data_IF_762753053190
#
_entry.id   IF_762753053190
#
_cell.length_a   1.000
_cell.length_b   1.000
_cell.length_c   1.000
_cell.angle_alpha   90.00
_cell.angle_beta   90.00
_cell.angle_gamma   90.00
#
_symmetry.space_group_name_H-M   'P 1'
#
loop_
_entity.id
_entity.type
_entity.pdbx_description
1 polymer ?
#
# COMPACT_ATOMS: atom_id res chain seq x y z
N UNK A 1 10.31 42.31 -72.23
CA UNK A 1 10.94 43.08 -73.12
C UNK A 1 11.90 43.13 -72.58
N UNK A 2 12.73 43.45 -73.44
CA UNK A 2 14.35 43.80 -73.63
C UNK A 2 15.31 43.70 -71.93
N UNK A 3 16.63 43.12 -72.21
CA UNK A 3 17.63 43.02 -72.26
C UNK A 3 18.59 43.41 -70.67
N UNK A 4 19.53 42.79 -70.19
CA UNK A 4 20.61 41.98 -71.20
C UNK A 4 21.91 41.90 -70.25
N UNK A 5 22.69 41.03 -69.78
CA UNK A 5 24.21 40.93 -69.90
C UNK A 5 25.03 41.93 -70.08
N UNK A 6 26.28 42.32 -69.73
CA UNK A 6 27.58 41.49 -69.45
C UNK A 6 28.65 41.79 -68.40
N UNK A 7 28.95 40.24 -67.38
CA UNK A 7 30.60 40.08 -67.32
C UNK A 7 31.55 40.90 -67.28
N UNK A 8 32.51 40.87 -66.58
CA UNK A 8 33.59 41.36 -66.59
C UNK A 8 34.91 40.19 -65.79
N UNK A 9 35.39 39.86 -66.36
CA UNK A 9 36.61 38.37 -65.87
C UNK A 9 37.95 38.93 -65.48
N UNK A 10 38.35 38.36 -64.63
CA UNK A 10 40.41 38.22 -64.80
C UNK A 10 40.49 39.09 -62.92
N UNK A 11 41.31 38.41 -63.00
CA UNK A 11 42.64 37.62 -63.22
C UNK A 11 43.25 36.56 -62.24
N UNK A 12 43.83 35.37 -62.62
CA UNK A 12 44.75 34.28 -61.61
C UNK A 12 45.48 35.47 -61.35
N UNK A 13 46.22 35.11 -59.86
CA UNK A 13 47.56 34.86 -59.59
C UNK A 13 47.54 34.23 -58.65
N UNK A 14 48.48 32.79 -58.38
CA UNK A 14 48.87 32.05 -57.72
C UNK A 14 49.87 31.98 -56.74
N UNK A 15 49.76 31.95 -55.56
CA UNK A 15 50.97 32.20 -54.59
C UNK A 15 50.74 30.56 -53.95
N UNK A 16 51.80 30.41 -53.65
CA UNK A 16 51.96 28.91 -53.26
C UNK A 16 51.96 29.03 -51.40
N UNK A 17 51.45 28.34 -51.07
CA UNK A 17 51.57 28.08 -49.48
C UNK A 17 52.03 27.26 -48.86
N UNK A 18 52.93 26.44 -48.30
CA UNK A 18 53.52 25.45 -47.97
C UNK A 18 52.67 25.09 -46.92
N UNK A 19 52.14 23.67 -46.16
CA UNK A 19 51.63 23.16 -45.32
C UNK A 19 52.19 23.24 -43.60
N UNK A 20 51.73 24.47 -43.05
CA UNK A 20 51.83 24.73 -41.49
C UNK A 20 51.27 23.01 -41.26
N UNK A 21 52.16 22.67 -40.30
CA UNK A 21 51.91 21.45 -39.47
C UNK A 21 51.07 22.03 -38.27
N UNK A 22 49.95 21.47 -38.12
CA UNK A 22 49.06 21.51 -37.34
C UNK A 22 48.74 20.63 -36.21
N UNK A 23 49.13 21.02 -34.63
CA UNK A 23 49.30 19.93 -34.00
C UNK A 23 47.87 19.86 -33.24
N UNK A 24 47.32 18.11 -33.26
CA UNK A 24 46.38 17.69 -32.53
C UNK A 24 46.23 17.74 -31.10
N UNK A 25 45.28 18.36 -30.52
CA UNK A 25 45.34 18.32 -28.87
C UNK A 25 44.87 16.71 -28.75
N UNK A 26 45.77 16.25 -27.70
CA UNK A 26 45.61 15.43 -27.60
C UNK A 26 44.31 15.03 -26.08
N UNK A 27 43.02 14.59 -27.01
CA UNK A 27 41.81 14.61 -25.95
C UNK A 27 42.35 12.67 -25.35
N UNK A 28 42.43 13.06 -23.84
CA UNK A 28 42.14 12.50 -23.23
C UNK A 28 40.92 11.54 -22.83
N UNK A 29 40.73 11.36 -23.52
CA UNK A 29 39.38 9.98 -23.17
C UNK A 29 39.45 9.39 -21.70
N UNK A 30 39.22 10.78 -20.90
CA UNK A 30 38.75 9.65 -19.14
C UNK A 30 37.41 8.89 -19.72
N UNK A 31 37.70 7.51 -19.69
CA UNK A 31 37.21 6.53 -19.56
C UNK A 31 36.48 6.40 -18.39
N UNK A 32 35.30 7.17 -18.64
CA UNK A 32 34.40 6.85 -17.08
C UNK A 32 33.95 5.17 -17.34
N UNK A 33 34.49 4.65 -16.46
CA UNK A 33 34.09 3.14 -16.53
C UNK A 33 32.94 3.32 -15.38
N UNK A 34 31.87 2.56 -16.27
CA UNK A 34 30.57 2.71 -15.31
C UNK A 34 30.66 2.04 -14.16
N UNK A 35 30.28 2.41 -12.94
CA UNK A 35 30.38 1.53 -11.85
C UNK A 35 28.75 0.92 -11.99
N UNK A 36 29.50 -0.56 -12.38
CA UNK A 36 28.54 -1.83 -12.61
C UNK A 36 28.17 -1.58 -11.03
N UNK A 37 26.86 -1.27 -10.95
CA UNK A 37 25.99 -1.01 -9.34
C UNK A 37 25.93 -2.34 -8.86
N UNK A 38 26.97 -2.77 -8.47
CA UNK A 38 27.33 -4.00 -7.68
C UNK A 38 26.57 -4.53 -6.62
N UNK A 39 25.74 -5.25 -6.69
CA UNK A 39 24.91 -6.14 -5.38
C UNK A 39 26.31 -6.10 -4.17
N UNK A 40 25.85 -4.91 -3.22
CA UNK A 40 26.91 -4.79 -2.10
C UNK A 40 26.38 -5.95 -1.29
N UNK A 41 27.23 -7.00 -1.16
CA UNK A 41 27.08 -7.78 -0.11
C UNK A 41 27.22 -7.42 1.10
N UNK A 42 26.66 -7.48 2.26
CA UNK A 42 26.89 -7.39 4.01
C UNK A 42 27.94 -8.26 4.26
N UNK A 43 29.10 -7.84 4.90
CA UNK A 43 29.94 -8.61 5.46
C UNK A 43 29.78 -9.54 6.20
N UNK A 44 30.92 -9.97 6.07
CA UNK A 44 30.28 -11.47 7.61
C UNK A 44 30.30 -11.13 8.74
N UNK A 45 30.87 -9.87 9.79
CA UNK A 45 30.46 -10.03 10.74
C UNK A 45 29.49 -8.98 11.02
N UNK A 46 28.81 -8.04 9.78
CA UNK A 46 27.57 -7.62 9.81
C UNK A 46 26.28 -8.76 9.89
N UNK A 47 26.58 -9.45 8.76
CA UNK A 47 25.23 -11.05 8.75
C UNK A 47 25.60 -11.80 10.52
N UNK A 48 26.56 -11.71 11.02
CA UNK A 48 26.25 -12.39 12.23
C UNK A 48 25.80 -11.44 13.33
N UNK A 49 25.79 -10.13 13.35
CA UNK A 49 25.06 -9.29 14.08
C UNK A 49 23.46 -9.04 13.69
N UNK A 50 23.20 -9.28 12.31
CA UNK A 50 21.72 -9.52 11.73
C UNK A 50 21.23 -10.56 12.42
N UNK A 51 21.72 -11.86 12.50
CA UNK A 51 21.97 -13.25 12.80
C UNK A 51 21.41 -13.29 14.15
N UNK A 52 22.29 -12.45 14.99
CA UNK A 52 22.28 -12.19 16.74
C UNK A 52 20.85 -11.77 16.84
N UNK A 53 20.89 -10.15 16.48
CA UNK A 53 19.63 -9.96 16.76
C UNK A 53 18.18 -10.20 16.20
N UNK A 54 18.30 -10.99 15.18
CA UNK A 54 16.93 -12.37 15.24
C UNK A 54 16.68 -12.75 16.21
N UNK A 55 18.11 -13.47 16.80
CA UNK A 55 17.84 -14.54 18.09
C UNK A 55 17.45 -13.78 19.10
N UNK A 56 18.17 -12.02 19.53
CA UNK A 56 17.60 -11.42 20.34
C UNK A 56 15.88 -11.17 20.59
N UNK A 57 15.68 -11.11 18.96
CA UNK A 57 13.97 -10.79 18.90
C UNK A 57 13.40 -11.77 19.12
N UNK A 58 13.65 -13.25 18.77
CA UNK A 58 13.10 -14.45 19.67
C UNK A 58 12.78 -14.11 20.61
N UNK A 59 13.70 -13.93 21.43
CA UNK A 59 14.07 -14.18 23.39
C UNK A 59 13.58 -12.94 23.29
N UNK A 60 12.89 -12.22 22.64
CA UNK A 60 12.02 -10.80 23.48
C UNK A 60 12.71 -10.09 23.79
N UNK A 61 13.96 -10.00 23.48
CA UNK A 61 15.41 -8.95 23.94
C UNK A 61 14.86 -7.23 22.92
N UNK A 62 13.95 -6.99 22.78
CA UNK A 62 13.51 -5.98 21.85
C UNK A 62 14.68 -5.39 22.05
N UNK A 63 15.28 -4.22 22.78
CA UNK A 63 16.25 -3.29 22.51
C UNK A 63 17.72 -3.89 22.51
N UNK A 64 17.97 -4.72 22.62
CA UNK A 64 19.26 -5.16 22.71
C UNK A 64 18.76 -5.56 20.75
N UNK A 65 18.15 -6.38 20.04
CA UNK A 65 17.94 -6.76 18.90
C UNK A 65 17.74 -5.33 18.16
N UNK A 66 17.12 -4.28 18.34
CA UNK A 66 17.43 -2.52 17.77
C UNK A 66 18.51 -2.86 17.66
N UNK A 67 19.18 -1.92 19.26
CA UNK A 67 20.93 -1.67 18.72
C UNK A 67 21.84 -2.13 18.32
N UNK A 68 21.64 -3.40 18.02
CA UNK A 68 22.39 -4.37 16.92
C UNK A 68 22.06 -3.77 15.66
N UNK A 69 20.73 -3.93 15.28
CA UNK A 69 20.35 -3.64 13.68
C UNK A 69 20.47 -2.12 13.46
N UNK A 70 20.71 -1.34 14.84
CA UNK A 70 20.78 0.33 14.57
C UNK A 70 22.54 0.98 13.71
N UNK A 71 23.28 -0.23 14.56
CA UNK A 71 24.81 -0.73 14.22
C UNK A 71 25.21 -0.70 12.75
N UNK A 72 24.95 -1.89 12.57
CA UNK A 72 24.34 -2.47 10.79
C UNK A 72 24.10 -1.50 10.34
N UNK A 73 22.72 -0.87 10.74
CA UNK A 73 22.26 0.08 9.40
C UNK A 73 22.80 1.28 9.02
N UNK A 74 23.51 1.93 10.26
CA UNK A 74 24.02 3.10 10.22
C UNK A 74 25.25 2.93 9.54
N UNK A 75 26.04 1.68 9.16
CA UNK A 75 27.27 1.21 8.78
C UNK A 75 27.32 1.15 6.79
N UNK A 76 26.24 0.05 6.96
CA UNK A 76 25.40 -0.61 5.83
C UNK A 76 24.42 -0.51 5.27
N UNK A 77 23.52 0.41 5.68
CA UNK A 77 21.98 0.71 5.55
C UNK A 77 21.87 0.62 3.96
N UNK A 78 22.51 1.09 2.96
CA UNK A 78 22.52 1.43 1.48
C UNK A 78 23.03 0.00 1.12
N UNK A 79 23.29 -1.13 1.92
CA UNK A 79 23.80 -2.58 1.11
C UNK A 79 22.42 -3.34 0.83
N UNK A 80 22.65 -4.06 -0.26
CA UNK A 80 21.71 -5.13 -0.74
C UNK A 80 21.45 -6.09 0.21
N UNK A 81 22.33 -6.09 0.74
CA UNK A 81 22.40 -7.22 2.07
C UNK A 81 21.72 -6.77 3.61
N UNK A 82 21.56 -5.78 3.45
CA UNK A 82 20.95 -4.72 4.76
C UNK A 82 19.22 -5.07 4.56
N UNK A 83 18.88 -5.32 3.60
CA UNK A 83 17.29 -5.44 3.62
C UNK A 83 16.53 -5.98 4.71
N UNK A 84 16.96 -7.65 5.23
CA UNK A 84 16.87 -8.43 6.11
C UNK A 84 16.97 -7.33 7.79
N UNK A 85 18.01 -6.72 7.73
CA UNK A 85 17.87 -6.09 9.25
C UNK A 85 16.86 -4.98 9.26
N UNK A 86 16.66 -4.21 7.78
CA UNK A 86 15.50 -3.55 8.11
C UNK A 86 14.16 -4.24 8.21
N UNK A 87 14.05 -5.62 7.41
CA UNK A 87 12.77 -5.98 7.67
C UNK A 87 12.43 -6.36 9.21
N UNK A 88 13.50 -7.06 10.05
CA UNK A 88 13.61 -7.22 11.43
C UNK A 88 13.22 -6.19 12.58
N UNK A 89 14.03 -4.58 11.78
CA UNK A 89 13.96 -3.59 12.80
C UNK A 89 12.68 -3.01 12.62
N UNK A 90 11.55 -3.31 11.55
CA UNK A 90 10.58 -2.61 10.88
C UNK A 90 9.53 -3.46 11.89
N UNK A 91 10.06 -4.93 11.84
CA UNK A 91 9.09 -5.77 13.44
C UNK A 91 9.11 -5.36 14.30
N UNK A 92 9.95 -4.50 14.89
CA UNK A 92 10.79 -4.55 16.45
C UNK A 92 9.73 -3.07 16.16
N UNK A 93 9.41 -1.97 15.93
CA UNK A 93 9.11 -1.14 15.34
C UNK A 93 7.73 -0.65 15.20
N UNK A 94 7.32 -1.86 14.74
CA UNK A 94 5.70 -2.07 14.32
C UNK A 94 5.24 -2.53 15.97
N UNK A 95 5.65 -3.56 16.27
CA UNK A 95 5.48 -4.10 17.96
C UNK A 95 5.33 -2.80 19.11
N UNK A 96 6.72 -2.02 18.55
CA UNK A 96 6.52 -0.99 19.99
C UNK A 96 5.69 0.44 19.40
N UNK A 97 4.91 -0.15 18.53
CA UNK A 97 3.68 1.23 17.82
C UNK A 97 4.52 2.04 17.49
N UNK A 98 5.76 2.09 17.08
CA UNK A 98 6.58 3.24 16.12
C UNK A 98 5.94 3.16 14.89
N UNK A 99 4.46 3.06 14.44
CA UNK A 99 4.25 2.73 13.02
C UNK A 99 4.97 2.87 11.75
N UNK A 100 5.71 4.45 12.23
CA UNK A 100 5.96 5.35 10.86
C UNK A 100 7.52 4.64 10.45
N UNK A 101 8.16 4.56 11.70
CA UNK A 101 9.15 4.37 11.47
C UNK A 101 9.27 2.55 11.14
N UNK A 102 8.44 1.82 11.24
CA UNK A 102 8.23 0.36 10.84
C UNK A 102 8.19 0.54 9.58
N UNK A 103 7.07 1.32 9.02
CA UNK A 103 6.46 1.92 7.58
C UNK A 103 8.03 2.09 6.43
N UNK A 104 8.65 2.93 7.43
CA UNK A 104 9.61 3.63 6.39
C UNK A 104 10.86 2.24 6.39
N UNK A 105 11.26 1.11 7.32
CA UNK A 105 11.99 0.46 7.41
C UNK A 105 11.17 -0.76 6.58
N UNK A 106 10.02 -1.18 6.55
CA UNK A 106 9.45 -2.08 5.43
C UNK A 106 10.18 -1.19 4.23
N UNK A 107 9.64 -0.33 3.93
CA UNK A 107 10.12 0.33 2.11
C UNK A 107 11.16 -0.05 2.44
N UNK A 108 12.42 0.19 3.04
CA UNK A 108 13.89 0.14 2.91
C UNK A 108 14.46 -1.32 2.45
N UNK A 109 13.44 -2.07 3.00
CA UNK A 109 13.66 -3.48 2.80
C UNK A 109 12.92 -3.99 1.34
N UNK A 110 12.31 -3.43 1.16
CA UNK A 110 11.69 -4.18 -0.58
C UNK A 110 12.42 -3.14 -1.29
N UNK A 111 12.98 -1.78 -1.54
CA UNK A 111 14.03 -1.67 -2.26
C UNK A 111 15.29 -2.25 -2.53
N UNK A 112 15.52 -2.85 -0.99
CA UNK A 112 17.11 -3.52 -0.98
C UNK A 112 17.35 -4.81 -1.81
N UNK A 113 16.15 -5.25 -1.03
CA UNK A 113 15.83 -6.69 -1.05
C UNK A 113 15.66 -7.97 -2.13
N UNK A 114 16.80 -8.72 -2.78
CA UNK A 114 16.83 -9.56 -3.70
C UNK A 114 15.97 -10.95 -3.84
N UNK A 115 15.48 -11.07 -2.60
CA UNK A 115 14.91 -12.30 -1.95
C UNK A 115 13.37 -12.13 -2.51
N UNK A 116 12.78 -12.56 -3.07
CA UNK A 116 11.57 -12.34 -3.54
C UNK A 116 10.50 -12.75 -1.90
N UNK A 117 10.75 -13.65 -1.55
CA UNK A 117 9.94 -14.09 -0.09
C UNK A 117 9.96 -13.12 0.59
N UNK A 118 11.40 -12.30 0.91
CA UNK A 118 11.45 -11.67 2.06
C UNK A 118 10.98 -9.76 1.52
N UNK A 119 10.89 -9.60 0.21
CA UNK A 119 10.16 -8.87 -0.37
C UNK A 119 8.67 -8.74 -0.14
N UNK A 120 7.97 -10.27 -0.18
CA UNK A 120 6.49 -10.28 -0.20
C UNK A 120 6.27 -10.44 1.07
N UNK A 121 7.01 -10.70 2.15
CA UNK A 121 6.69 -10.52 3.39
C UNK A 121 6.87 -8.88 3.98
N UNK A 122 8.20 -8.14 3.40
CA UNK A 122 8.05 -6.49 3.30
C UNK A 122 6.75 -6.01 2.61
N UNK A 123 6.23 -6.20 1.67
CA UNK A 123 4.99 -5.72 1.30
C UNK A 123 4.03 -6.36 2.01
N UNK A 124 3.49 -7.09 2.60
CA UNK A 124 2.76 -7.69 3.78
C UNK A 124 2.71 -6.69 4.91
N UNK A 125 3.52 -6.61 5.25
CA UNK A 125 4.07 -5.35 6.62
C UNK A 125 3.31 -4.04 6.15
N UNK A 126 3.52 -3.64 5.04
CA UNK A 126 3.73 -2.36 4.53
C UNK A 126 2.15 -2.13 4.40
N UNK A 127 1.16 -2.69 3.62
CA UNK A 127 0.49 -2.75 3.78
C UNK A 127 -0.68 -3.36 4.90
N UNK A 128 0.05 -3.80 6.27
CA UNK A 128 -0.93 -3.81 7.14
C UNK A 128 -0.08 -2.85 7.97
N UNK A 129 0.63 -1.84 7.75
CA UNK A 129 0.78 -0.63 8.29
C UNK A 129 -0.30 0.45 8.19
N UNK A 130 -0.34 0.30 6.78
CA UNK A 130 -1.00 1.59 6.02
C UNK A 130 -2.50 1.04 6.30
N UNK A 131 -2.53 -0.23 6.32
CA UNK A 131 -4.61 -0.50 6.63
C UNK A 131 -4.46 0.16 8.02
N UNK A 132 -4.12 -0.55 9.07
CA UNK A 132 -3.99 -0.10 10.22
C UNK A 132 -3.99 1.22 10.66
N UNK A 133 -3.32 2.81 9.70
CA UNK A 133 -3.69 3.75 10.03
C UNK A 133 -4.75 3.91 8.90
N UNK A 134 -5.56 3.59 8.39
CA UNK A 134 -6.26 3.86 7.31
C UNK A 134 -5.70 4.79 6.51
N UNK A 135 -5.00 4.25 5.87
CA UNK A 135 -4.29 4.47 4.88
C UNK A 135 -4.50 3.52 3.45
N UNK A 136 -5.78 3.29 3.14
CA UNK A 136 -6.27 1.72 2.60
C UNK A 136 -6.02 2.44 1.09
N UNK A 137 -5.91 3.72 0.50
CA UNK A 137 -5.84 3.52 -1.04
C UNK A 137 -3.79 3.58 -1.02
N UNK A 138 -3.19 4.02 -0.01
CA UNK A 138 -1.75 3.30 -0.47
C UNK A 138 -1.50 1.71 -0.39
N UNK A 139 -2.54 0.83 0.78
CA UNK A 139 -2.65 -0.22 1.18
C UNK A 139 -2.65 -1.08 -0.11
N UNK A 140 -3.45 -0.71 -0.46
CA UNK A 140 -3.85 -1.84 -1.81
C UNK A 140 -2.47 -2.58 -2.62
N UNK A 141 -1.49 -1.71 -3.58
CA UNK A 141 -0.30 -2.04 -4.19
C UNK A 141 0.46 -2.78 -2.89
N UNK A 142 0.98 -2.51 -1.67
CA UNK A 142 1.58 -3.80 -1.21
C UNK A 142 0.52 -5.16 -0.60
N UNK A 143 -0.43 -4.94 -0.12
CA UNK A 143 -1.15 -6.02 -0.13
C UNK A 143 -1.22 -6.86 -1.25
N UNK A 144 -1.75 -6.64 -2.39
CA UNK A 144 -1.70 -7.14 -3.82
C UNK A 144 0.07 -7.79 -4.16
N UNK A 145 0.99 -6.91 -3.63
CA UNK A 145 2.33 -7.34 -4.14
C UNK A 145 2.64 -8.38 -3.56
N UNK A 146 2.17 -8.40 -2.20
CA UNK A 146 2.21 -9.47 -0.96
C UNK A 146 1.76 -11.09 -1.32
N UNK A 147 0.53 -11.24 -1.78
CA UNK A 147 -0.17 -11.98 -2.22
C UNK A 147 0.09 -12.94 -3.62
N UNK A 148 0.90 -11.87 -4.11
CA UNK A 148 1.41 -12.83 -5.26
C UNK A 148 2.18 -13.58 -5.44
N UNK A 149 2.99 -13.76 -4.00
CA UNK A 149 3.83 -15.03 -3.61
C UNK A 149 4.02 -15.32 -2.18
N UNK A 150 3.00 -15.12 -1.04
CA UNK A 150 2.65 -15.53 -0.23
C UNK A 150 2.54 -16.70 -0.03
N UNK A 151 2.78 -17.83 0.22
CA UNK A 151 2.44 -19.19 0.43
C UNK A 151 0.35 -19.33 1.01
N UNK A 152 0.04 -20.24 0.50
CA UNK A 152 -1.51 -20.69 0.84
C UNK A 152 -1.74 -21.02 1.78
N UNK A 153 -1.69 -20.62 2.76
CA UNK A 153 -1.42 -20.71 4.42
C UNK A 153 -1.27 -19.17 5.14
N UNK A 154 -2.04 -19.27 6.32
CA UNK A 154 -2.01 -18.21 7.60
C UNK A 154 -0.50 -18.12 7.83
N UNK A 155 -0.39 -16.55 7.17
CA UNK A 155 -1.25 -15.63 7.41
C UNK A 155 -1.82 -14.57 6.13
N UNK A 156 -1.43 -15.68 5.17
CA UNK A 156 -2.33 -15.10 3.88
C UNK A 156 -3.84 -14.99 4.18
N UNK A 157 -4.12 -15.35 4.75
CA UNK A 157 -5.98 -15.39 5.06
C UNK A 157 -5.91 -13.82 5.66
N UNK A 158 -5.31 -12.93 6.43
CA UNK A 158 -5.32 -11.96 7.05
C UNK A 158 -4.93 -10.86 5.74
N UNK A 159 -3.95 -11.19 4.86
CA UNK A 159 -3.60 -10.32 4.05
C UNK A 159 -4.13 -10.09 2.89
N UNK A 160 -5.51 -11.73 2.64
CA UNK A 160 -6.31 -10.82 1.91
C UNK A 160 -7.43 -10.23 1.99
N UNK A 161 -8.04 -10.76 3.55
CA UNK A 161 -9.21 -10.11 4.02
C UNK A 161 -8.90 -8.54 4.42
N UNK A 162 -7.67 -8.23 4.88
CA UNK A 162 -7.10 -6.85 4.50
C UNK A 162 -7.17 -6.35 3.49
N UNK A 163 -6.86 -6.65 2.33
CA UNK A 163 -7.06 -6.09 0.81
C UNK A 163 -8.01 -6.57 0.70
N UNK A 164 -9.05 -7.30 0.50
CA UNK A 164 -10.55 -6.67 0.52
C UNK A 164 -11.43 -5.74 1.17
N UNK A 165 -11.09 -5.24 2.08
CA UNK A 165 -11.14 -4.14 2.96
C UNK A 165 -10.93 -3.14 2.48
N UNK A 166 -9.79 -2.66 2.12
CA UNK A 166 -9.00 -2.01 1.36
C UNK A 166 -9.85 -1.23 0.23
N UNK A 167 -9.70 -2.72 -0.83
CA UNK A 167 -10.67 -2.31 -1.92
C UNK A 167 -11.64 -1.59 -1.97
N UNK A 168 -12.83 -2.47 -0.82
CA UNK A 168 -14.17 -1.68 -0.42
C UNK A 168 -13.88 -0.19 -0.01
N UNK A 169 -13.26 -0.05 0.44
CA UNK A 169 -13.00 1.07 1.18
C UNK A 169 -13.19 2.08 -0.01
N UNK A 170 -11.98 2.04 -1.08
CA UNK A 170 -11.90 2.65 -2.07
C UNK A 170 -12.72 2.92 -2.86
N UNK A 171 -14.12 2.00 -3.14
CA UNK A 171 -15.32 1.80 -3.63
C UNK A 171 -15.17 0.85 -5.30
N UNK A 172 -13.81 -0.03 -4.28
CA UNK A 172 -13.60 -1.17 -6.02
C UNK A 172 -14.50 -2.43 -5.25
N UNK A 173 -15.94 -2.57 -5.39
CA UNK A 173 -16.60 -3.65 -4.69
C UNK A 173 -16.42 -5.04 -5.18
N UNK A 174 -16.31 -5.30 -6.73
CA UNK A 174 -16.06 -6.35 -7.32
C UNK A 174 -14.86 -6.64 -7.38
N UNK A 175 -13.99 -6.09 -6.72
CA UNK A 175 -12.38 -6.88 -6.44
C UNK A 175 -12.59 -7.15 -5.13
N UNK A 176 -13.46 -6.24 -3.69
CA UNK A 176 -13.43 -6.62 -3.12
C UNK A 176 -14.06 -8.29 -2.94
N UNK A 177 -15.46 -8.11 -3.34
CA UNK A 177 -16.06 -9.56 -3.36
C UNK A 177 -15.00 -10.49 -3.77
N UNK A 178 -14.47 -10.58 -4.79
CA UNK A 178 -13.55 -11.57 -5.50
C UNK A 178 -12.57 -12.24 -4.29
N UNK A 179 -11.94 -11.14 -3.81
CA UNK A 179 -10.61 -11.30 -2.50
C UNK A 179 -12.00 -12.15 -0.99
N UNK A 180 -13.02 -11.53 -0.72
CA UNK A 180 -13.51 -12.43 0.36
C UNK A 180 -14.09 -13.76 -0.23
N UNK A 181 -14.54 -13.98 -1.49
CA UNK A 181 -14.71 -15.19 -1.99
C UNK A 181 -13.61 -16.16 -1.85
N UNK A 182 -12.43 -15.63 -2.16
CA UNK A 182 -11.13 -16.42 -2.45
C UNK A 182 -10.48 -16.93 -0.96
N UNK A 183 -11.20 -16.02 -0.03
CA UNK A 183 -10.95 -16.12 1.37
C UNK A 183 -11.64 -17.02 1.99
N UNK A 184 -13.10 -17.13 1.61
CA UNK A 184 -13.75 -17.96 2.01
C UNK A 184 -13.66 -19.12 1.23
N UNK A 185 -13.25 -19.73 0.15
CA UNK A 185 -12.81 -20.81 -0.17
C UNK A 185 -11.62 -21.95 0.66
N UNK A 186 -10.31 -20.91 0.34
CA UNK A 186 -9.53 -21.41 0.72
C UNK A 186 -8.97 -21.60 1.99
N UNK A 187 -9.86 -20.62 3.02
CA UNK A 187 -9.68 -20.62 4.85
C UNK A 187 -11.49 -20.78 5.00
N UNK A 188 -11.75 -22.04 5.20
CA UNK A 188 -13.58 -21.78 5.18
C UNK A 188 -13.77 -21.90 6.75
N UNK A 189 -12.72 -21.67 7.45
CA UNK A 189 -12.81 -21.92 8.71
C UNK A 189 -12.46 -20.14 9.70
N UNK A 190 -12.87 -20.11 11.07
CA UNK A 190 -12.25 -19.19 11.50
C UNK A 190 -12.87 -17.54 11.51
N UNK A 191 -12.28 -16.28 12.58
CA UNK A 191 -12.78 -15.61 12.28
C UNK A 191 -12.17 -14.99 11.12
N UNK A 192 -11.60 -14.80 10.77
CA UNK A 192 -11.36 -14.09 9.35
C UNK A 192 -12.21 -14.51 8.23
N UNK A 193 -12.88 -15.73 7.98
CA UNK A 193 -13.95 -16.47 7.49
C UNK A 193 -15.33 -15.88 7.59
N UNK A 194 -15.83 -15.95 8.34
CA UNK A 194 -17.20 -15.28 9.38
C UNK A 194 -16.98 -14.13 8.73
N UNK A 195 -16.10 -13.22 9.01
CA UNK A 195 -15.71 -11.50 8.49
C UNK A 195 -16.13 -11.61 7.02
N UNK A 196 -15.34 -11.86 6.38
CA UNK A 196 -15.54 -12.22 4.79
C UNK A 196 -16.81 -12.61 4.10
N UNK A 197 -17.29 -13.20 4.97
CA UNK A 197 -18.99 -13.86 4.66
C UNK A 197 -19.97 -12.74 5.28
N UNK A 198 -19.47 -12.16 5.91
CA UNK A 198 -20.49 -10.84 6.36
C UNK A 198 -20.44 -10.05 5.84
N UNK A 199 -18.96 -9.61 4.92
CA UNK A 199 -18.80 -8.99 4.11
C UNK A 199 -19.33 -8.72 2.66
N UNK A 200 -19.77 -10.48 2.04
CA UNK A 200 -20.63 -11.14 1.28
C UNK A 200 -21.90 -10.65 1.10
N UNK A 201 -22.29 -10.71 2.29
CA UNK A 201 -23.52 -10.61 2.56
C UNK A 201 -24.39 -9.69 2.49
N UNK A 202 -23.30 -8.16 2.22
CA UNK A 202 -23.87 -6.91 2.14
C UNK A 202 -23.84 -6.60 0.26
N UNK A 203 -25.15 -6.41 -0.26
CA UNK A 203 -26.35 -6.55 -1.63
C UNK A 203 -25.47 -5.40 -2.39
N UNK A 204 -25.01 -4.16 -1.71
CA UNK A 204 -25.00 -3.18 -2.54
C UNK A 204 -23.13 -2.78 -2.36
N UNK A 205 -23.17 -1.82 -3.68
CA UNK A 205 -21.75 -1.18 -4.25
C UNK A 205 -21.57 0.06 -3.53
N UNK A 206 -22.37 0.23 -2.20
CA UNK A 206 -22.50 1.24 -1.21
C UNK A 206 -22.11 0.84 0.04
N UNK A 207 -21.46 1.75 0.84
CA UNK A 207 -21.77 1.94 2.25
C UNK A 207 -22.65 2.48 2.33
N UNK A 208 -23.73 2.32 3.68
CA UNK A 208 -24.68 3.04 4.22
C UNK A 208 -24.52 3.28 6.23
N UNK A 209 -24.78 4.40 6.00
CA UNK A 209 -24.82 4.51 7.91
C UNK A 209 -26.14 4.06 8.73
N UNK A 210 -25.79 2.91 9.10
CA UNK A 210 -26.87 2.36 9.87
C UNK A 210 -27.28 3.15 11.25
N UNK A 211 -28.24 3.06 11.15
CA UNK A 211 -29.07 3.97 12.55
C UNK A 211 -29.54 3.23 13.33
N UNK A 212 -30.46 2.25 13.16
CA UNK A 212 -31.28 0.85 13.98
C UNK A 212 -31.12 -0.23 13.37
N UNK A 213 -31.40 -1.15 14.21
CA UNK A 213 -31.82 -2.43 13.54
C UNK A 213 -32.83 -3.11 14.64
N UNK A 214 -34.56 -3.45 13.80
CA UNK A 214 -35.79 -3.72 14.96
C UNK A 214 -35.74 -4.42 14.46
N UNK A 215 -36.88 -5.76 15.76
CA UNK A 215 -37.53 -6.87 15.26
C UNK A 215 -38.99 -6.40 14.50
N UNK A 216 -39.10 -5.30 14.84
CA UNK A 216 -40.47 -5.31 14.48
C UNK A 216 -40.61 -3.76 13.42
N UNK A 217 -41.27 -3.55 12.25
CA UNK A 217 -41.50 -2.18 11.47
C UNK A 217 -42.11 -1.11 12.15
N UNK A 218 -43.14 -1.48 12.80
CA UNK A 218 -43.23 0.09 13.80
C UNK A 218 -41.96 0.89 14.13
N UNK A 219 -41.03 -0.18 14.71
CA UNK A 219 -39.97 0.95 15.56
C UNK A 219 -39.15 1.27 14.29
N UNK A 220 -38.65 0.91 13.68
CA UNK A 220 -38.29 1.13 12.54
C UNK A 220 -38.95 2.49 12.26
N UNK A 221 -39.84 2.31 11.29
CA UNK A 221 -40.83 3.77 11.11
C UNK A 221 -40.71 4.61 11.68
N UNK A 222 -40.77 4.49 13.31
CA UNK A 222 -40.45 5.92 14.12
C UNK A 222 -39.46 6.03 14.26
N UNK A 223 -38.55 5.46 13.79
CA UNK A 223 -36.74 6.30 13.46
C UNK A 223 -36.74 6.88 12.65
N UNK A 224 -37.70 6.64 11.33
CA UNK A 224 -37.78 6.87 9.73
C UNK A 224 -37.92 8.22 10.08
N UNK A 225 -38.95 8.44 10.74
CA UNK A 225 -40.29 9.70 10.91
C UNK A 225 -39.21 10.38 11.53
N UNK A 226 -38.02 10.06 13.39
CA UNK A 226 -37.31 11.18 13.63
C UNK A 226 -36.35 11.57 12.69
N UNK A 227 -35.37 10.77 12.12
CA UNK A 227 -34.13 11.55 10.92
C UNK A 227 -35.17 11.88 9.56
N UNK A 228 -36.39 11.91 9.31
CA UNK A 228 -36.73 12.59 7.99
C UNK A 228 -37.27 13.90 8.84
N UNK A 229 -37.73 13.81 9.90
CA UNK A 229 -37.22 15.36 10.20
C UNK A 229 -36.38 16.31 10.44
N UNK A 230 -35.24 15.81 10.74
CA UNK A 230 -33.76 16.12 10.98
C UNK A 230 -33.03 16.26 8.95
N UNK A 231 -34.10 16.21 8.21
CA UNK A 231 -33.89 16.40 6.98
C UNK A 231 -32.92 15.41 6.61
N UNK A 232 -32.42 14.26 7.28
CA UNK A 232 -31.90 13.09 6.38
C UNK A 232 -33.22 12.41 5.24
N UNK A 233 -32.36 11.41 4.32
CA UNK A 233 -32.88 10.34 4.02
C UNK A 233 -33.16 9.03 4.11
N UNK A 234 -33.72 8.65 4.77
CA UNK A 234 -33.44 6.91 5.26
C UNK A 234 -34.28 6.28 4.74
N UNK A 235 -33.90 4.85 4.99
CA UNK A 235 -34.55 3.79 4.56
C UNK A 235 -34.77 2.50 5.75
N UNK A 236 -35.88 1.35 5.19
CA UNK A 236 -35.27 0.22 5.95
C UNK A 236 -35.27 -0.56 4.72
N UNK A 237 -34.09 -1.28 5.19
CA UNK A 237 -34.03 -2.60 4.21
C UNK A 237 -33.69 -4.06 5.42
N UNK A 238 -34.67 -5.14 5.20
CA UNK A 238 -35.07 -6.11 6.03
C UNK A 238 -33.36 -6.70 6.17
N UNK A 239 -32.27 -7.07 7.21
CA UNK A 239 -31.57 -8.02 6.71
C UNK A 239 -31.66 -9.50 8.04
N UNK A 240 -30.86 -10.39 6.93
CA UNK A 240 -30.96 -11.87 8.26
C UNK A 240 -29.92 -11.48 9.07
N UNK A 241 -30.00 -11.76 10.12
CA UNK A 241 -28.86 -12.01 11.18
C UNK A 241 -28.81 -13.31 12.10
N UNK A 242 -28.30 -14.11 12.25
CA UNK A 242 -28.08 -15.54 13.17
C UNK A 242 -29.46 -15.92 12.93
N UNK A 243 -29.97 -15.79 11.27
CA UNK A 243 -31.40 -16.65 11.56
C UNK A 243 -32.69 -15.77 11.83
N UNK A 244 -32.67 -14.22 11.93
CA UNK A 244 -33.62 -13.39 12.51
C UNK A 244 -33.69 -12.52 11.02
N UNK A 245 -34.77 -11.98 10.59
CA UNK A 245 -35.03 -10.97 10.14
C UNK A 245 -34.76 -9.63 10.92
N UNK A 246 -34.07 -8.60 10.58
CA UNK A 246 -34.05 -7.39 11.74
C UNK A 246 -34.46 -6.24 10.22
N UNK A 247 -35.49 -4.99 10.70
CA UNK A 247 -35.72 -3.95 9.99
C UNK A 247 -34.60 -3.28 10.02
N UNK A 248 -33.32 -3.24 9.26
CA UNK A 248 -32.41 -2.11 9.40
C UNK A 248 -32.78 -0.93 8.90
N UNK A 249 -32.51 0.41 9.49
CA UNK A 249 -32.69 1.28 9.36
C UNK A 249 -31.19 2.06 8.33
N UNK A 250 -31.14 2.41 7.49
CA UNK A 250 -30.33 3.02 6.96
C UNK A 250 -30.07 4.77 6.11
N UNK A 251 -29.05 5.28 6.40
CA UNK A 251 -29.06 6.80 5.70
C UNK A 251 -28.01 6.77 4.82
N UNK A 252 -28.41 7.21 3.73
CA UNK A 252 -27.62 7.68 2.38
C UNK A 252 -26.92 6.00 1.68
N UNK A 253 -25.89 6.54 0.25
CA UNK A 253 -25.43 5.53 -0.27
C UNK A 253 -24.07 6.09 -0.77
N UNK A 254 -22.85 5.54 -0.06
CA UNK A 254 -21.45 6.08 -0.15
C UNK A 254 -20.60 5.50 -1.02
N UNK A 255 -20.42 5.68 -2.51
CA UNK A 255 -19.24 4.47 -3.16
C UNK A 255 -18.41 4.40 -1.99
N UNK A 256 -18.01 5.90 -1.18
CA UNK A 256 -16.31 5.36 -0.46
C UNK A 256 -16.67 5.09 0.91
N UNK A 257 -16.00 4.31 1.56
CA UNK A 257 -15.80 4.77 3.28
C UNK A 257 -15.59 6.53 3.16
N UNK A 258 -14.74 6.76 3.00
CA UNK A 258 -14.34 8.42 3.06
C UNK A 258 -15.77 8.99 3.10
N UNK A 259 -16.71 8.88 1.93
CA UNK A 259 -17.50 9.94 1.94
C UNK A 259 -18.76 9.77 2.95
N UNK A 260 -18.98 8.04 3.11
CA UNK A 260 -19.36 7.57 4.58
C UNK A 260 -18.93 8.02 6.15
N UNK A 261 -17.68 8.68 6.15
CA UNK A 261 -17.61 8.91 7.56
C UNK A 261 -17.45 10.34 7.66
N UNK A 262 -17.32 11.08 6.27
CA UNK A 262 -17.69 12.63 6.04
C UNK A 262 -18.98 12.63 6.71
N UNK A 263 -20.26 12.08 5.84
CA UNK A 263 -21.51 12.34 6.46
C UNK A 263 -21.82 11.48 7.68
N UNK A 264 -21.30 11.09 8.61
CA UNK A 264 -21.48 10.21 9.99
C UNK A 264 -22.00 11.20 11.11
N UNK A 265 -21.13 12.42 11.07
CA UNK A 265 -21.23 13.52 12.16
C UNK A 265 -22.33 13.91 12.14
N UNK A 266 -23.25 14.16 10.66
CA UNK A 266 -24.54 14.85 10.53
C UNK A 266 -25.64 13.63 11.03
N UNK A 267 -25.58 12.97 10.77
CA UNK A 267 -26.07 11.79 11.36
C UNK A 267 -26.00 11.26 12.87
N UNK A 268 -25.16 11.07 13.38
CA UNK A 268 -24.95 11.22 14.79
C UNK A 268 -25.69 12.43 15.88
N UNK A 269 -25.68 13.07 14.92
CA UNK A 269 -26.49 14.71 15.72
C UNK A 269 -27.80 13.90 16.10
N UNK A 270 -28.56 12.69 15.27
CA UNK A 270 -29.93 12.59 15.38
C UNK A 270 -29.67 11.22 16.06
N UNK A 271 -28.74 9.94 16.06
CA UNK A 271 -28.33 8.66 16.17
C UNK A 271 -26.97 8.84 16.65
N UNK A 272 -26.90 9.09 18.07
CA UNK A 272 -25.41 8.76 18.39
C UNK A 272 -24.51 7.28 18.21
N UNK A 273 -25.60 6.51 18.05
CA UNK A 273 -25.04 4.77 17.94
C UNK A 273 -25.03 4.42 16.65
N UNK A 274 -25.09 5.68 15.47
CA UNK A 274 -25.29 5.39 14.32
C UNK A 274 -23.49 4.87 14.06
N UNK A 275 -23.44 4.28 13.17
CA UNK A 275 -22.44 3.18 12.58
C UNK A 275 -22.53 3.36 10.74
N UNK A 276 -21.08 3.35 10.42
CA UNK A 276 -20.78 2.58 8.83
C UNK A 276 -20.82 1.19 8.95
N UNK A 277 -21.99 1.04 8.12
CA UNK A 277 -22.12 -0.36 7.28
C UNK A 277 -21.58 -0.52 6.11
N UNK A 278 -20.51 -1.26 5.69
CA UNK A 278 -20.54 -1.92 4.53
C UNK A 278 -21.79 -2.52 3.95
#
# INVERSE_FOLDING_TARGET
MRRGRPLHQSTRSSERWAPRRRSSPRFHAVLVLPFVAGCTELPLHAKQEVSQAQEDYLDRKLPAARARLDNVLNTFGDYTGAAEAYYLRAKINAETSNKSAALRDAQRCIELSQDRELTSKAHAMAGTLQFETGATAAAIPHLEAALTRMPERPPADLIRYRYGVCLQHEGRWSEARREFSTLVQQYPAGDLAERARRMLEWPGDHFAIQCGAFHDRSSAESQISALRHSGLSPRIEPRSRSGKTLQTVLVGQFRTYSAARSALPSVKKVVSGAVIAP
#
